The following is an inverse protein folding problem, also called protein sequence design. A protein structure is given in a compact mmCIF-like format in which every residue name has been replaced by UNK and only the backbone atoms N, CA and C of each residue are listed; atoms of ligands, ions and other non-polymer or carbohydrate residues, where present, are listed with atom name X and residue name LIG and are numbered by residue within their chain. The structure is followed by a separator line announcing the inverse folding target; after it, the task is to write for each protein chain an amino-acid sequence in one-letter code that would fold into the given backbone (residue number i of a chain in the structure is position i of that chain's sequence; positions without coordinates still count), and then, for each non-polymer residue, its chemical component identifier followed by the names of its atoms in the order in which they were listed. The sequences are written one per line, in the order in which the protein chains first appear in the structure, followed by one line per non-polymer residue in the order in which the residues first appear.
data_IF_688638601451
#
_entry.id   IF_688638601451
#
_cell.length_a   1.000
_cell.length_b   1.000
_cell.length_c   1.000
_cell.angle_alpha   90.00
_cell.angle_beta   90.00
_cell.angle_gamma   90.00
#
_symmetry.space_group_name_H-M   'P 1'
#
loop_
_entity.id
_entity.type
_entity.pdbx_description
1 polymer ?
#
# COMPACT_ATOMS: atom_id res chain seq x y z
N UNK A 1 -15.80 22.65 -9.26
CA UNK A 1 -14.85 23.82 -9.82
C UNK A 1 -13.69 23.19 -9.24
N UNK A 2 -12.18 23.51 -9.80
CA UNK A 2 -11.21 23.26 -8.91
C UNK A 2 -10.54 24.63 -8.27
N UNK A 3 -10.14 24.02 -7.01
CA UNK A 3 -9.81 25.42 -6.26
C UNK A 3 -8.08 25.67 -6.59
N UNK A 4 -7.77 26.18 -6.61
CA UNK A 4 -6.31 26.31 -7.16
C UNK A 4 -5.30 26.88 -6.11
N UNK A 5 -6.24 27.52 -4.87
CA UNK A 5 -5.22 28.06 -3.91
C UNK A 5 -4.62 26.99 -3.15
N UNK A 6 -6.75 26.04 -2.82
CA UNK A 6 -5.80 24.83 -2.43
C UNK A 6 -4.92 23.83 -3.01
N UNK A 7 -5.17 23.82 -4.13
CA UNK A 7 -4.41 22.54 -4.93
C UNK A 7 -2.63 23.15 -4.43
N UNK A 8 -2.60 24.58 -4.45
CA UNK A 8 -1.21 24.54 -4.20
C UNK A 8 -0.68 24.72 -2.61
N UNK A 9 -1.42 24.46 -1.87
CA UNK A 9 -1.13 24.69 -0.42
C UNK A 9 -1.03 23.13 -0.02
N UNK A 10 -1.70 21.88 -0.66
CA UNK A 10 -1.71 20.38 -0.97
C UNK A 10 -0.22 20.46 -1.49
N UNK A 11 0.38 20.63 -2.60
CA UNK A 11 1.29 20.72 -3.38
C UNK A 11 2.90 21.05 -1.81
N UNK A 12 2.99 22.56 -1.46
CA UNK A 12 3.62 23.02 -0.28
C UNK A 12 3.60 22.29 0.78
N UNK A 13 2.95 21.14 1.13
CA UNK A 13 2.68 19.75 2.12
C UNK A 13 3.10 18.74 1.99
N UNK A 14 3.24 18.29 0.09
CA UNK A 14 4.30 17.23 -0.07
C UNK A 14 5.08 16.30 1.06
N UNK A 15 5.20 15.78 1.30
CA UNK A 15 5.77 14.87 2.04
C UNK A 15 7.04 14.21 1.16
N UNK A 16 8.11 13.98 1.23
CA UNK A 16 8.86 13.13 0.71
C UNK A 16 8.94 11.43 1.29
N UNK A 17 8.33 10.83 0.94
CA UNK A 17 8.42 9.47 0.73
C UNK A 17 9.98 9.02 0.99
N UNK A 18 9.95 8.19 2.70
CA UNK A 18 11.09 7.36 2.46
C UNK A 18 11.23 6.05 2.11
N UNK A 19 12.50 5.64 2.04
CA UNK A 19 12.54 4.62 0.93
C UNK A 19 13.37 3.93 2.02
N UNK A 20 13.34 2.26 2.46
CA UNK A 20 14.23 1.48 2.87
C UNK A 20 14.41 0.26 2.39
N UNK A 21 15.45 -0.78 2.10
CA UNK A 21 15.77 -2.00 1.33
C UNK A 21 14.86 -2.93 2.94
N UNK A 22 14.15 -3.91 2.02
CA UNK A 22 13.63 -5.27 2.73
C UNK A 22 14.02 -6.20 1.87
N UNK A 23 14.16 -7.41 2.52
CA UNK A 23 14.91 -8.50 2.01
C UNK A 23 13.85 -9.86 2.90
N UNK A 24 13.39 -10.96 1.98
CA UNK A 24 12.98 -12.10 2.39
C UNK A 24 13.35 -12.71 3.87
N UNK A 25 12.63 -13.01 4.39
CA UNK A 25 12.98 -13.99 5.92
C UNK A 25 13.28 -15.09 6.31
N UNK A 26 11.94 -15.51 4.68
CA UNK A 26 12.10 -17.33 4.68
C UNK A 26 11.70 -17.28 3.37
N UNK A 27 12.00 -18.84 3.00
CA UNK A 27 11.12 -19.59 2.23
C UNK A 27 10.24 -20.42 2.75
N UNK A 28 9.21 -20.04 1.59
CA UNK A 28 7.58 -20.80 2.36
C UNK A 28 6.61 -21.69 1.60
N UNK A 29 5.93 -22.33 2.13
CA UNK A 29 5.05 -22.96 1.46
C UNK A 29 3.69 -22.78 1.29
N UNK A 30 3.08 -22.94 0.56
CA UNK A 30 1.43 -22.47 0.85
C UNK A 30 0.74 -23.67 0.38
N UNK A 31 -0.02 -24.13 1.94
CA UNK A 31 -0.89 -25.03 2.22
C UNK A 31 -2.32 -24.90 3.36
N UNK A 32 -3.06 -25.61 2.32
CA UNK A 32 -4.29 -25.60 2.28
C UNK A 32 -4.03 -26.35 3.96
N UNK A 33 -5.42 -25.41 4.79
CA UNK A 33 -5.82 -25.79 6.10
C UNK A 33 -6.52 -25.36 6.41
N UNK A 34 -7.97 -26.06 7.33
CA UNK A 34 -9.22 -26.00 6.90
C UNK A 34 -9.54 -24.78 8.30
N UNK A 35 -8.37 -25.46 9.24
CA UNK A 35 -8.05 -24.49 10.73
C UNK A 35 -7.59 -23.20 10.11
N UNK A 36 -7.13 -22.67 9.38
CA UNK A 36 -6.43 -21.70 8.94
C UNK A 36 -7.46 -20.39 8.20
N UNK A 37 -7.27 -19.33 8.71
CA UNK A 37 -7.98 -18.02 8.39
C UNK A 37 -7.83 -18.45 6.83
N UNK A 38 -9.42 -17.98 6.09
CA UNK A 38 -9.31 -18.08 5.27
C UNK A 38 -8.79 -19.75 3.91
N UNK A 39 -8.65 -20.56 4.91
CA UNK A 39 -8.57 -22.21 4.37
C UNK A 39 -6.82 -21.90 4.11
N UNK A 40 -5.72 -21.01 3.91
CA UNK A 40 -4.58 -21.26 3.76
C UNK A 40 -3.56 -20.72 4.48
N UNK A 41 -2.46 -21.19 4.72
CA UNK A 41 -1.77 -20.45 5.55
C UNK A 41 -0.08 -21.00 5.16
N UNK A 42 1.26 -19.96 4.88
CA UNK A 42 2.27 -20.33 4.88
C UNK A 42 2.78 -20.63 6.10
N UNK A 43 3.85 -22.47 5.73
CA UNK A 43 4.94 -22.99 6.27
C UNK A 43 6.05 -22.55 5.94
N UNK A 44 7.06 -22.43 6.74
CA UNK A 44 8.63 -22.33 6.11
C UNK A 44 9.24 -23.79 6.20
N UNK A 45 9.76 -23.37 5.02
CA UNK A 45 10.53 -24.83 4.34
C UNK A 45 12.25 -24.15 4.51
N UNK A 46 12.70 -23.43 4.29
CA UNK A 46 13.99 -22.94 4.17
C UNK A 46 14.52 -21.64 4.89
N UNK A 47 15.78 -20.98 5.11
CA UNK A 47 16.18 -19.99 5.06
C UNK A 47 16.51 -19.27 3.28
N UNK A 48 16.28 -18.18 3.15
CA UNK A 48 16.64 -17.40 2.29
C UNK A 48 18.11 -17.70 1.29
N UNK A 49 18.97 -18.29 2.24
CA UNK A 49 20.43 -17.96 1.96
C UNK A 49 20.42 -19.42 1.54
N UNK A 50 19.72 -20.53 1.49
CA UNK A 50 19.87 -21.68 0.91
C UNK A 50 19.47 -21.36 -0.24
N UNK A 51 17.92 -20.84 -0.88
CA UNK A 51 17.42 -20.49 -1.97
C UNK A 51 18.54 -19.66 -2.94
N UNK A 52 19.38 -18.93 -2.48
CA UNK A 52 20.40 -18.00 -3.67
C UNK A 52 21.34 -18.94 -3.83
N UNK A 53 21.51 -20.64 -3.16
CA UNK A 53 22.76 -21.13 -3.51
C UNK A 53 22.06 -22.29 -5.02
N UNK A 54 21.15 -22.08 -5.47
CA UNK A 54 20.57 -22.89 -6.38
C UNK A 54 20.44 -22.50 -7.62
N UNK A 55 20.70 -22.86 -9.02
CA UNK A 55 19.99 -22.72 -10.20
C UNK A 55 18.21 -23.10 -10.47
N UNK A 56 17.73 -22.43 -11.11
CA UNK A 56 16.33 -22.75 -11.38
C UNK A 56 15.96 -23.34 -12.94
N UNK A 57 15.09 -23.79 -12.88
CA UNK A 57 14.57 -24.47 -14.46
C UNK A 57 13.11 -24.21 -14.50
N UNK A 58 12.97 -24.59 -16.21
CA UNK A 58 11.72 -24.05 -16.47
C UNK A 58 10.50 -25.11 -15.47
N UNK A 59 9.54 -24.21 -15.12
CA UNK A 59 8.28 -24.91 -14.21
C UNK A 59 8.23 -24.88 -12.43
N UNK A 60 10.05 -24.47 -12.41
CA UNK A 60 10.36 -24.00 -10.85
C UNK A 60 10.04 -23.21 -10.34
N UNK A 61 9.16 -22.53 -9.30
CA UNK A 61 8.61 -22.02 -8.18
C UNK A 61 8.92 -22.32 -6.80
N UNK A 62 8.53 -20.82 -6.06
CA UNK A 62 9.07 -20.80 -4.53
C UNK A 62 8.40 -19.32 -4.07
N UNK A 63 8.09 -18.98 -2.93
CA UNK A 63 7.66 -18.57 -2.42
C UNK A 63 8.41 -17.74 -1.33
N UNK A 64 8.58 -16.70 -1.17
CA UNK A 64 9.50 -15.79 -0.02
C UNK A 64 8.79 -14.92 0.71
N UNK A 65 8.50 -15.16 2.08
CA UNK A 65 7.98 -14.34 2.99
C UNK A 65 8.79 -12.91 3.91
N UNK A 66 8.46 -11.88 3.41
CA UNK A 66 9.14 -10.66 3.72
C UNK A 66 8.79 -10.28 5.39
N UNK A 67 8.11 -11.09 5.78
CA UNK A 67 8.28 -11.34 7.61
C UNK A 67 7.04 -10.21 7.65
N UNK A 68 6.46 -9.08 7.37
CA UNK A 68 5.04 -8.20 7.43
C UNK A 68 4.81 -7.49 5.55
N UNK A 69 3.99 -7.05 5.72
CA UNK A 69 3.54 -6.60 4.78
C UNK A 69 4.43 -5.30 4.92
N UNK A 70 4.72 -5.05 3.07
CA UNK A 70 5.62 -3.64 2.74
C UNK A 70 4.95 -3.14 1.60
N UNK A 71 5.27 -1.14 1.04
CA UNK A 71 4.11 -1.16 0.17
C UNK A 71 5.66 -0.59 -0.88
N UNK A 72 5.76 -0.64 -2.02
CA UNK A 72 7.04 -0.33 -2.64
C UNK A 72 7.43 -0.76 -3.93
N UNK A 73 8.48 -1.10 -4.19
CA UNK A 73 8.69 -1.77 -5.59
C UNK A 73 9.99 -2.79 -5.55
N UNK A 74 9.88 -3.77 -6.25
CA UNK A 74 10.53 -4.91 -6.57
C UNK A 74 11.75 -4.81 -7.27
N UNK A 75 13.03 -5.43 -6.37
CA UNK A 75 14.05 -5.64 -8.02
C UNK A 75 14.91 -6.96 -7.26
N UNK A 76 15.32 -7.68 -8.80
CA UNK A 76 15.60 -8.45 -8.93
C UNK A 76 17.19 -8.63 -9.65
N UNK A 77 18.08 -9.63 -9.13
CA UNK A 77 19.49 -9.20 -9.75
C UNK A 77 19.27 -10.84 -10.16
N UNK A 78 19.35 -11.54 -11.87
CA UNK A 78 19.28 -12.45 -12.18
C UNK A 78 20.79 -12.71 -13.48
N UNK A 79 21.02 -13.92 -13.61
CA UNK A 79 22.07 -14.09 -14.41
C UNK A 79 21.62 -15.62 -14.72
N UNK A 80 22.00 -15.75 -16.23
CA UNK A 80 22.41 -17.54 -16.63
C UNK A 80 23.26 -18.22 -15.82
N UNK A 81 22.94 -19.48 -15.70
CA UNK A 81 23.95 -20.25 -14.48
C UNK A 81 24.65 -20.94 -15.91
N UNK A 82 24.83 -20.95 -16.67
CA UNK A 82 25.79 -21.42 -17.71
C UNK A 82 26.66 -20.51 -18.00
N UNK A 83 27.75 -20.22 -18.82
CA UNK A 83 28.39 -19.14 -19.37
C UNK A 83 27.82 -18.74 -20.51
N UNK A 84 26.89 -19.25 -21.39
CA UNK A 84 26.15 -18.48 -22.28
C UNK A 84 24.84 -17.40 -21.60
N UNK A 85 24.76 -16.21 -22.11
CA UNK A 85 23.82 -15.55 -21.54
C UNK A 85 22.61 -15.86 -23.02
N UNK A 86 22.06 -16.70 -22.83
CA UNK A 86 21.11 -17.05 -23.86
C UNK A 86 19.94 -16.72 -22.98
N UNK A 87 19.22 -16.10 -23.61
CA UNK A 87 17.46 -15.37 -23.09
C UNK A 87 16.50 -15.34 -24.68
N UNK A 88 15.49 -15.04 -24.41
CA UNK A 88 14.67 -14.51 -23.13
C UNK A 88 14.46 -15.76 -21.85
N UNK A 89 14.59 -14.98 -20.52
CA UNK A 89 14.13 -15.51 -19.53
C UNK A 89 11.74 -14.92 -19.01
N UNK A 90 11.26 -15.82 -19.08
CA UNK A 90 10.12 -15.31 -19.09
C UNK A 90 9.26 -16.29 -17.56
N UNK A 91 9.04 -14.91 -16.50
CA UNK A 91 9.02 -15.22 -15.14
C UNK A 91 7.43 -14.92 -14.77
N UNK A 92 6.81 -15.01 -14.03
CA UNK A 92 5.67 -15.05 -13.16
C UNK A 92 5.77 -14.49 -11.62
N UNK A 93 5.40 -13.49 -11.36
CA UNK A 93 4.95 -13.09 -9.72
C UNK A 93 3.84 -12.75 -9.46
N UNK A 94 3.63 -13.27 -7.99
CA UNK A 94 2.38 -12.52 -7.79
C UNK A 94 2.69 -11.75 -6.24
N UNK A 95 2.33 -10.59 -5.91
CA UNK A 95 2.39 -10.40 -4.65
C UNK A 95 1.51 -10.38 -3.83
N UNK A 96 1.11 -11.02 -3.10
CA UNK A 96 0.45 -11.22 -2.21
C UNK A 96 0.44 -10.85 -0.61
N UNK A 97 -0.42 -10.63 -0.10
CA UNK A 97 -0.73 -9.68 1.51
C UNK A 97 -1.15 -11.01 2.17
N UNK A 98 -1.47 -12.01 1.86
CA UNK A 98 -2.24 -13.07 2.65
C UNK A 98 -1.85 -14.37 1.19
N UNK A 99 -1.82 -15.66 2.27
CA UNK A 99 -2.04 -16.94 2.39
C UNK A 99 -2.92 -17.18 0.73
N UNK A 100 -4.07 -16.71 0.68
CA UNK A 100 -5.06 -17.16 0.30
C UNK A 100 -5.43 -16.57 -1.39
N UNK A 101 -4.19 -15.24 -1.66
CA UNK A 101 -4.17 -14.71 -2.85
C UNK A 101 -3.21 -15.89 -3.87
N UNK A 102 -2.44 -16.57 -2.99
CA UNK A 102 -1.57 -17.52 -3.76
C UNK A 102 -2.20 -19.64 -3.66
N UNK A 103 -2.83 -19.18 -3.10
CA UNK A 103 -3.49 -20.85 -2.29
C UNK A 103 -4.78 -20.60 -3.39
N UNK A 104 -5.49 -20.24 -3.76
CA UNK A 104 -6.85 -20.21 -4.13
C UNK A 104 -6.52 -19.77 -5.62
N UNK A 105 -5.49 -19.46 -5.73
CA UNK A 105 -5.02 -18.30 -7.92
C UNK A 105 -6.24 -18.09 -8.06
N UNK A 106 -7.03 -18.35 -7.89
CA UNK A 106 -8.48 -17.19 -8.49
C UNK A 106 -9.12 -17.46 -9.87
N UNK A 107 -8.26 -19.20 -10.20
CA UNK A 107 -8.90 -18.93 -12.00
C UNK A 107 -10.18 -19.44 -12.00
N UNK A 108 -11.08 -19.28 -11.21
CA UNK A 108 -12.86 -19.42 -11.25
C UNK A 108 -13.49 -18.40 -10.60
N UNK A 109 -12.65 -17.30 -10.17
CA UNK A 109 -13.05 -16.46 -9.39
C UNK A 109 -14.43 -15.04 -9.85
N UNK A 110 -15.76 -15.51 -9.50
CA UNK A 110 -17.08 -14.65 -10.35
C UNK A 110 -17.63 -13.37 -9.33
N UNK A 111 -16.62 -12.95 -8.15
CA UNK A 111 -16.61 -11.83 -7.23
C UNK A 111 -16.99 -11.06 -8.53
N UNK A 112 -17.33 -9.64 -7.99
CA UNK A 112 -18.08 -8.03 -8.72
C UNK A 112 -16.59 -7.79 -8.81
N UNK A 113 -15.73 -7.76 -8.56
CA UNK A 113 -14.69 -7.07 -7.79
C UNK A 113 -13.38 -7.44 -9.33
N UNK A 114 -13.01 -6.20 -9.76
CA UNK A 114 -11.26 -6.92 -10.70
C UNK A 114 -10.39 -7.83 -9.81
N UNK A 115 -10.42 -8.97 -10.92
CA UNK A 115 -8.93 -9.77 -10.88
C UNK A 115 -7.75 -8.99 -11.11
N UNK A 116 -7.59 -7.74 -11.74
CA UNK A 116 -6.85 -6.93 -11.54
C UNK A 116 -6.17 -6.09 -10.02
N UNK A 117 -6.84 -6.35 -9.06
CA UNK A 117 -6.51 -6.37 -7.89
C UNK A 117 -5.47 -7.12 -7.18
N UNK A 118 -5.81 -8.43 -8.04
CA UNK A 118 -4.34 -9.30 -7.41
C UNK A 118 -3.38 -8.90 -7.98
N UNK A 119 -2.44 -8.49 -7.50
CA UNK A 119 -0.77 -8.05 -7.75
C UNK A 119 -0.25 -8.59 -8.92
N UNK A 120 -0.54 -8.92 -10.18
CA UNK A 120 0.08 -10.84 -10.73
C UNK A 120 1.11 -9.53 -12.07
N UNK A 121 2.56 -10.01 -12.55
CA UNK A 121 3.26 -9.70 -13.03
C UNK A 121 3.38 -11.14 -14.34
N UNK A 122 3.55 -10.88 -15.67
CA UNK A 122 3.92 -11.91 -16.16
C UNK A 122 5.41 -10.95 -17.14
N UNK A 123 6.52 -11.10 -16.71
CA UNK A 123 7.63 -10.36 -17.11
C UNK A 123 8.70 -11.17 -18.06
N UNK A 124 9.06 -10.21 -19.48
CA UNK A 124 9.92 -11.25 -20.39
C UNK A 124 11.07 -10.51 -20.02
N UNK A 125 12.49 -11.29 -19.52
CA UNK A 125 13.66 -10.16 -19.79
C UNK A 125 14.96 -11.03 -20.79
N UNK A 126 15.00 -10.02 -21.60
CA UNK A 126 15.85 -10.38 -22.84
C UNK A 126 17.71 -9.99 -22.89
N UNK A 127 17.90 -9.73 -21.66
CA UNK A 127 19.17 -9.93 -21.37
C UNK A 127 19.71 -10.14 -20.17
N UNK A 128 20.69 -10.60 -20.15
CA UNK A 128 21.39 -11.13 -18.72
C UNK A 128 22.73 -11.22 -19.08
N UNK A 129 23.61 -10.83 -17.46
CA UNK A 129 22.80 -10.63 -16.21
C UNK A 129 22.06 -9.22 -16.18
N UNK A 130 21.28 -9.22 -15.63
CA UNK A 130 20.88 -7.92 -15.10
C UNK A 130 20.23 -7.75 -13.33
N UNK A 131 19.71 -6.49 -13.48
CA UNK A 131 18.82 -5.90 -12.09
C UNK A 131 17.78 -5.41 -12.80
N UNK A 132 16.76 -6.31 -12.35
CA UNK A 132 15.53 -5.89 -12.94
C UNK A 132 14.97 -5.33 -12.01
N UNK A 133 13.87 -4.01 -11.98
CA UNK A 133 13.65 -3.54 -11.24
C UNK A 133 11.76 -3.07 -11.91
N UNK A 134 11.27 -3.61 -10.72
CA UNK A 134 9.56 -3.65 -11.22
C UNK A 134 9.10 -2.22 -11.44
N UNK A 135 8.56 -1.26 -12.13
CA UNK A 135 8.16 -0.31 -12.32
C UNK A 135 7.12 0.11 -11.41
N UNK A 136 6.59 -0.82 -11.21
CA UNK A 136 4.76 -0.14 -10.30
C UNK A 136 5.24 -0.42 -9.13
N UNK A 137 3.87 -0.02 -8.14
CA UNK A 137 4.39 0.29 -6.40
C UNK A 137 3.11 -1.15 -6.17
N UNK A 138 3.94 -2.02 -5.26
CA UNK A 138 3.08 -3.21 -4.70
C UNK A 138 2.98 -3.21 -3.52
N UNK A 139 1.64 -4.09 -2.71
CA UNK A 139 1.96 -4.31 -1.48
C UNK A 139 1.79 -5.28 -1.31
N UNK A 140 2.76 -6.04 -0.54
CA UNK A 140 2.92 -7.21 -0.08
C UNK A 140 3.56 -7.56 1.00
N UNK A 141 3.33 -9.36 1.42
CA UNK A 141 4.18 -9.68 2.42
C UNK A 141 4.99 -10.63 1.91
N UNK A 142 4.45 -11.47 0.76
CA UNK A 142 4.24 -12.51 0.11
C UNK A 142 4.93 -12.98 -1.36
N UNK A 143 5.89 -13.03 -1.61
CA UNK A 143 6.30 -13.15 -3.22
C UNK A 143 6.17 -14.39 -3.84
N UNK A 144 4.79 -14.62 -5.01
CA UNK A 144 5.49 -15.80 -5.73
C UNK A 144 6.66 -15.81 -6.86
N UNK A 145 7.30 -16.49 -6.88
CA UNK A 145 7.86 -16.67 -7.96
C UNK A 145 7.92 -17.85 -8.91
N UNK A 146 7.84 -17.83 -10.21
CA UNK A 146 7.93 -18.89 -10.81
C UNK A 146 8.41 -18.65 -12.17
N UNK A 147 9.23 -19.51 -12.59
CA UNK A 147 10.11 -19.42 -13.67
C UNK A 147 9.27 -20.33 -14.96
N UNK A 148 8.88 -19.68 -15.70
CA UNK A 148 8.26 -20.15 -16.98
C UNK A 148 8.61 -20.53 -17.87
N UNK A 149 9.65 -19.81 -18.53
CA UNK A 149 10.70 -20.17 -19.59
C UNK A 149 12.08 -19.82 -19.51
N UNK A 150 13.20 -20.27 -19.57
CA UNK A 150 14.12 -20.19 -19.44
C UNK A 150 15.04 -21.55 -20.55
N UNK A 151 16.26 -20.63 -21.66
CA UNK A 151 16.77 -21.95 -22.15
C UNK A 151 17.37 -22.45 -21.25
N UNK A 152 18.30 -21.65 -20.19
CA UNK A 152 19.14 -22.74 -19.45
C UNK A 152 18.37 -22.74 -17.98
N UNK A 153 19.62 -22.99 -16.93
CA UNK A 153 19.27 -22.80 -15.51
C UNK A 153 19.48 -21.36 -15.19
N UNK A 154 18.34 -20.47 -14.86
CA UNK A 154 18.68 -19.30 -13.81
C UNK A 154 18.65 -19.56 -13.20
N UNK A 155 20.04 -18.46 -12.50
CA UNK A 155 20.02 -18.16 -11.07
C UNK A 155 20.14 -16.79 -10.57
N UNK A 156 18.96 -16.57 -9.14
CA UNK A 156 18.44 -15.71 -8.83
C UNK A 156 19.90 -14.73 -7.83
N UNK A 157 20.40 -14.20 -7.96
CA UNK A 157 21.79 -13.60 -7.36
C UNK A 157 21.15 -12.73 -5.70
N UNK A 158 19.87 -11.88 -6.10
CA UNK A 158 19.46 -11.08 -5.27
C UNK A 158 18.29 -10.45 -5.30
N UNK A 159 17.03 -10.80 -3.97
CA UNK A 159 15.89 -10.29 -4.68
C UNK A 159 15.50 -9.03 -3.23
N UNK A 160 14.74 -7.96 -3.84
CA UNK A 160 14.93 -7.02 -2.37
C UNK A 160 13.83 -5.72 -2.82
N UNK A 161 13.26 -5.59 -1.78
CA UNK A 161 12.06 -5.33 -1.71
C UNK A 161 12.43 -3.63 -1.05
N UNK A 162 12.30 -2.66 -2.27
CA UNK A 162 12.33 -1.10 -1.52
C UNK A 162 11.02 -0.94 -0.94
N UNK A 163 11.07 -0.52 -0.05
CA UNK A 163 9.97 -0.18 1.15
C UNK A 163 9.66 1.08 0.67
N UNK A 164 8.55 1.66 0.83
CA UNK A 164 8.22 3.38 0.92
C UNK A 164 6.90 3.55 1.77
N UNK A 165 7.05 4.93 2.40
CA UNK A 165 6.05 5.52 3.34
C UNK A 165 6.31 6.64 3.61
N UNK A 166 5.78 7.68 3.83
CA UNK A 166 5.92 9.16 4.67
C UNK A 166 6.49 8.80 6.36
N UNK A 167 6.37 7.64 6.66
CA UNK A 167 7.14 7.02 7.63
C UNK A 167 7.65 6.17 7.95
N UNK A 168 8.48 5.55 8.78
CA UNK A 168 9.28 4.58 8.42
C UNK A 168 9.42 3.92 9.21
N UNK A 169 9.69 4.46 10.46
CA UNK A 169 9.97 3.83 12.15
C UNK A 169 8.96 3.51 13.09
N UNK A 170 8.25 2.20 13.22
CA UNK A 170 7.41 2.16 14.48
C UNK A 170 7.85 2.67 15.28
N UNK A 171 6.39 3.31 16.74
CA UNK A 171 7.19 3.32 18.26
C UNK A 171 6.84 2.09 18.72
N UNK A 172 7.45 2.44 19.82
CA UNK A 172 7.54 1.18 20.60
C UNK A 172 6.39 0.94 21.46
N UNK A 173 6.25 0.10 21.90
CA UNK A 173 5.02 -0.31 22.53
C UNK A 173 4.91 0.09 23.98
N UNK A 174 3.62 0.56 24.30
CA UNK A 174 3.72 1.17 25.60
C UNK A 174 3.92 0.10 26.88
N UNK A 175 4.62 0.83 27.61
CA UNK A 175 5.26 -0.33 29.08
C UNK A 175 3.94 -0.92 29.14
N UNK A 176 2.75 -0.38 29.81
CA UNK A 176 1.48 -1.24 30.09
C UNK A 176 1.03 -2.17 29.48
N UNK A 177 1.34 -2.12 27.75
CA UNK A 177 0.74 -3.22 27.24
C UNK A 177 1.24 -5.29 27.52
N UNK A 178 0.05 -5.80 27.26
CA UNK A 178 0.42 -7.00 27.58
C UNK A 178 1.35 -7.72 25.96
N UNK A 179 1.31 -8.56 25.79
CA UNK A 179 1.77 -9.29 24.51
C UNK A 179 0.89 -9.29 23.61
N UNK A 180 -0.11 -9.68 23.78
CA UNK A 180 -1.70 -9.70 22.18
C UNK A 180 -1.83 -7.98 22.27
N UNK A 181 -1.93 -6.82 23.01
CA UNK A 181 -1.53 -5.57 23.03
C UNK A 181 -0.55 -4.96 22.06
N UNK A 182 0.72 -5.64 22.42
CA UNK A 182 2.01 -5.14 22.05
C UNK A 182 1.68 -5.91 19.79
N UNK A 183 1.30 -6.95 20.47
CA UNK A 183 1.11 -7.44 18.59
C UNK A 183 -0.02 -7.18 17.59
N UNK A 184 -1.27 -6.02 18.77
CA UNK A 184 -1.87 -5.44 18.18
C UNK A 184 -1.49 -4.20 17.95
N UNK A 185 -0.85 -3.53 18.71
CA UNK A 185 -0.29 -1.96 18.85
C UNK A 185 0.20 -1.90 17.32
N UNK A 186 1.46 -3.08 16.86
CA UNK A 186 2.29 -3.00 15.86
C UNK A 186 1.72 -3.36 14.25
N UNK A 187 0.36 -4.50 14.67
CA UNK A 187 -0.03 -4.82 13.44
C UNK A 187 -0.81 -2.74 12.63
N UNK A 188 -1.40 -2.49 13.86
CA UNK A 188 -2.50 -1.67 13.38
C UNK A 188 -1.25 -0.04 12.79
N UNK A 189 -0.27 0.14 13.40
CA UNK A 189 0.86 1.10 13.41
C UNK A 189 1.55 0.20 11.40
N UNK A 190 1.91 -0.67 11.66
CA UNK A 190 2.07 -1.16 10.12
C UNK A 190 1.53 -0.48 9.14
N UNK A 191 0.00 -0.71 9.22
CA UNK A 191 -1.43 -0.47 8.90
C UNK A 191 -1.01 1.13 7.90
N UNK A 192 -1.35 1.55 9.39
CA UNK A 192 -1.22 2.89 9.21
C UNK A 192 -0.24 3.74 8.45
N UNK A 193 0.95 2.94 8.63
CA UNK A 193 2.35 3.25 7.86
C UNK A 193 1.84 3.10 6.22
N UNK A 194 1.77 1.90 6.28
CA UNK A 194 1.65 1.16 5.06
C UNK A 194 0.72 2.22 4.10
N UNK A 195 -0.48 2.64 4.34
CA UNK A 195 -1.55 3.76 4.32
C UNK A 195 -0.91 4.95 3.65
N UNK A 196 0.49 5.54 4.77
CA UNK A 196 0.52 6.86 4.46
C UNK A 196 2.04 7.19 3.22
N UNK A 197 0.97 7.27 2.05
CA UNK A 197 2.00 7.54 1.00
C UNK A 197 2.13 8.81 0.76
N UNK A 198 1.98 9.38 -0.77
CA UNK A 198 1.50 10.57 -0.92
C UNK A 198 0.47 11.19 -0.33
N UNK A 199 -0.28 10.35 -0.04
CA UNK A 199 -2.01 10.83 0.53
C UNK A 199 -1.75 9.59 1.21
N UNK A 200 -2.48 9.91 2.59
CA UNK A 200 -3.07 8.84 3.02
C UNK A 200 -4.16 7.51 2.26
N UNK A 201 -3.83 6.44 2.06
CA UNK A 201 -4.26 5.65 1.20
C UNK A 201 -5.57 4.74 1.93
N UNK A 202 -6.91 4.60 1.78
CA UNK A 202 -7.64 3.20 2.21
C UNK A 202 -7.25 2.33 2.36
N UNK A 203 -6.47 1.72 1.37
CA UNK A 203 -5.91 0.55 1.46
C UNK A 203 -4.46 0.63 0.05
N UNK A 204 -3.47 0.13 0.87
CA UNK A 204 -2.20 0.35 -0.51
C UNK A 204 -2.33 -0.61 -1.67
N UNK A 205 -2.88 -1.27 -1.57
CA UNK A 205 -3.20 -2.78 -2.84
C UNK A 205 -4.66 -1.73 -3.21
N UNK A 206 -5.77 -1.95 -2.36
CA UNK A 206 -7.11 -1.50 -2.65
C UNK A 206 -7.65 -0.72 -1.85
N UNK A 207 -8.42 0.57 -2.10
CA UNK A 207 -8.66 1.05 -3.77
C UNK A 207 -7.36 1.87 -4.17
N UNK A 208 -6.48 2.20 -3.19
CA UNK A 208 -4.96 3.11 -3.20
C UNK A 208 -5.44 4.34 -3.53
N UNK A 209 -6.73 5.26 -2.59
CA UNK A 209 -7.12 6.43 -2.71
C UNK A 209 -7.15 7.10 -1.78
N UNK A 210 -7.53 8.34 -1.65
CA UNK A 210 -7.74 9.19 -0.92
C UNK A 210 -9.24 9.19 -0.24
N UNK A 211 -9.94 8.43 0.63
CA UNK A 211 -11.24 8.09 1.13
C UNK A 211 -11.20 8.83 2.32
N UNK A 212 -11.96 10.02 2.58
CA UNK A 212 -12.37 10.75 3.59
C UNK A 212 -12.40 10.03 4.86
N UNK A 213 -13.68 9.12 4.49
CA UNK A 213 -13.95 8.23 5.87
C UNK A 213 -13.07 7.63 6.78
N UNK A 214 -11.84 7.03 5.90
CA UNK A 214 -10.65 5.85 6.28
C UNK A 214 -9.76 7.38 6.87
N UNK A 215 -9.47 8.47 6.07
CA UNK A 215 -8.77 9.50 6.08
C UNK A 215 -9.40 9.94 7.86
N UNK A 216 -10.38 10.18 8.00
CA UNK A 216 -10.93 10.58 9.41
C UNK A 216 -10.46 9.25 10.62
N UNK A 217 -10.22 8.13 10.42
CA UNK A 217 -9.83 7.09 11.24
C UNK A 217 -8.67 7.39 11.33
N UNK A 218 -7.96 7.11 10.16
CA UNK A 218 -6.28 6.96 10.04
C UNK A 218 -5.54 8.68 10.61
N UNK A 219 -6.58 9.33 10.41
CA UNK A 219 -6.40 10.91 11.60
C UNK A 219 -5.70 10.32 13.26
N UNK A 220 -6.95 9.62 13.30
CA UNK A 220 -7.30 9.63 14.95
C UNK A 220 -5.67 8.69 15.27
N UNK A 221 -5.41 7.54 14.93
CA UNK A 221 -4.24 6.83 14.92
C UNK A 221 -3.02 7.73 14.61
N UNK A 222 -3.03 8.34 13.82
CA UNK A 222 -2.11 9.23 13.30
C UNK A 222 -1.45 10.45 14.27
N UNK A 223 -2.77 11.07 15.62
CA UNK A 223 -2.54 11.69 16.70
C UNK A 223 -1.65 10.97 17.54
N UNK A 224 -2.00 10.24 17.61
CA UNK A 224 -1.70 9.09 18.85
C UNK A 224 -0.04 8.56 18.79
N UNK A 225 0.14 8.24 17.27
CA UNK A 225 1.21 7.17 16.75
C UNK A 225 2.27 8.35 16.21
N UNK A 226 2.14 8.56 14.60
CA UNK A 226 3.68 9.20 13.67
C UNK A 226 3.19 10.35 14.02
N UNK A 227 2.07 11.26 13.90
CA UNK A 227 1.96 12.67 14.25
C UNK A 227 2.40 13.43 12.90
N UNK A 228 2.14 12.83 12.08
CA UNK A 228 2.38 13.11 10.38
C UNK A 228 1.41 14.11 10.20
N UNK A 229 1.58 15.73 10.85
CA UNK A 229 -0.32 16.39 10.61
C UNK A 229 0.39 16.59 9.28
N UNK A 230 1.39 17.03 8.90
CA UNK A 230 1.71 17.36 7.49
C UNK A 230 1.21 17.05 6.17
N UNK A 231 1.31 15.73 6.43
CA UNK A 231 0.56 14.67 5.37
C UNK A 231 -1.22 14.76 5.65
N UNK A 232 -1.81 14.83 6.85
CA UNK A 232 -3.23 14.81 7.15
C UNK A 232 -3.34 16.09 6.08
N UNK A 233 -2.99 17.10 6.80
CA UNK A 233 -2.76 18.38 6.39
C UNK A 233 -3.55 18.41 4.82
N UNK A 234 -2.59 18.29 3.65
CA UNK A 234 -2.20 17.78 2.54
C UNK A 234 -3.76 17.32 2.06
N UNK A 235 -4.05 16.05 2.56
CA UNK A 235 -5.19 15.13 2.91
C UNK A 235 -6.47 16.14 2.52
N UNK A 236 -6.28 17.02 3.39
CA UNK A 236 -7.66 18.21 3.53
C UNK A 236 -7.83 18.96 2.79
N UNK A 237 -6.76 19.76 2.24
CA UNK A 237 -6.48 20.54 0.96
C UNK A 237 -6.92 19.80 -0.26
N UNK A 238 -6.12 18.88 -0.26
CA UNK A 238 -6.84 18.24 -1.90
C UNK A 238 -8.10 17.85 -1.62
N UNK A 239 -8.68 17.18 -0.59
CA UNK A 239 -10.04 17.07 -0.75
C UNK A 239 -11.42 18.15 -0.92
N UNK A 240 -10.86 19.50 -0.54
CA UNK A 240 -11.53 20.81 -0.26
C UNK A 240 -11.29 21.68 -1.58
N UNK A 241 -10.01 20.97 -2.89
CA UNK A 241 -9.96 21.37 -3.84
C UNK A 241 -10.83 21.27 -5.01
N UNK A 242 -11.53 20.29 -4.64
CA UNK A 242 -12.26 19.70 -5.90
C UNK A 242 -13.47 19.36 -5.26
N UNK A 243 -14.48 20.53 -4.61
CA UNK A 243 -15.82 20.09 -3.72
C UNK A 243 -16.93 20.11 -5.74
N UNK A 244 -17.70 19.15 -5.12
CA UNK A 244 -19.11 19.23 -6.56
C UNK A 244 -19.38 20.57 -6.41
N UNK A 245 -20.34 20.55 -7.42
CA UNK A 245 -21.30 22.30 -8.10
C UNK A 245 -21.64 22.81 -6.69
N UNK A 246 -22.49 21.90 -5.94
CA UNK A 246 -22.98 22.26 -4.92
C UNK A 246 -22.55 22.94 -3.94
N UNK A 247 -21.36 22.28 -3.92
CA UNK A 247 -20.13 22.85 -2.42
C UNK A 247 -19.85 21.30 -1.71
N UNK A 248 -20.61 20.54 -2.04
CA UNK A 248 -20.22 19.22 -0.72
C UNK A 248 -19.44 18.83 -1.45
N UNK A 249 -18.44 18.15 -0.59
CA UNK A 249 -17.31 17.45 -0.70
C UNK A 249 -17.30 16.48 -0.91
N UNK A 250 -16.23 15.55 -2.78
CA UNK A 250 -16.04 14.53 -3.16
C UNK A 250 -15.68 13.05 -1.41
N UNK A 251 -16.63 12.02 -1.61
CA UNK A 251 -15.92 11.19 -0.62
C UNK A 251 -14.62 10.30 -0.78
N UNK A 252 -14.02 10.74 -1.92
CA UNK A 252 -12.55 10.45 -2.16
C UNK A 252 -11.93 10.95 -3.18
N UNK A 253 -10.92 11.66 -3.07
CA UNK A 253 -9.76 12.10 -4.19
C UNK A 253 -8.89 10.62 -4.86
N UNK A 254 -8.76 10.35 -6.76
CA UNK A 254 -7.83 9.99 -7.01
C UNK A 254 -6.42 11.00 -6.87
N UNK A 255 -5.12 10.27 -6.52
CA UNK A 255 -4.05 11.35 -6.13
C UNK A 255 -3.40 11.11 -7.55
N UNK A 256 -3.50 9.94 -8.47
CA UNK A 256 -2.91 9.96 -10.03
C UNK A 256 -3.65 9.62 -10.94
N UNK A 257 -3.23 10.29 -12.58
CA UNK A 257 -1.97 10.78 -12.60
C UNK A 257 -1.78 11.99 -12.47
N UNK A 258 -2.74 12.88 -11.83
CA UNK A 258 -3.13 13.96 -11.41
C UNK A 258 -4.40 13.90 -10.22
N UNK A 259 -4.10 15.05 -9.37
CA UNK A 259 -5.69 14.83 -7.88
C UNK A 259 -6.76 15.24 -8.82
N UNK A 260 -7.71 14.69 -8.41
CA UNK A 260 -9.02 14.69 -9.21
C UNK A 260 -10.33 14.48 -7.99
N UNK A 261 -11.27 15.27 -7.86
CA UNK A 261 -12.01 14.57 -6.85
C UNK A 261 -13.47 13.17 -7.82
N UNK A 262 -13.80 12.37 -7.21
CA UNK A 262 -14.11 11.59 -6.96
C UNK A 262 -15.89 11.99 -7.72
N UNK A 263 -16.85 11.08 -8.13
CA UNK A 263 -18.05 11.61 -8.53
C UNK A 263 -19.08 11.59 -7.46
N UNK A 264 -18.73 10.12 -6.09
CA UNK A 264 -19.32 10.00 -5.21
C UNK A 264 -19.65 10.46 -4.50
N UNK A 265 -20.58 10.97 -3.70
CA UNK A 265 -21.14 11.54 -2.39
C UNK A 265 -21.05 10.71 -1.77
N UNK A 266 -20.67 10.72 -0.68
CA UNK A 266 -21.55 10.23 0.99
C UNK A 266 -21.98 10.74 2.02
N UNK A 267 -22.93 10.69 2.02
CA UNK A 267 -23.40 12.28 3.34
C UNK A 267 -22.81 12.07 4.52
N UNK A 268 -22.72 11.08 5.49
CA UNK A 268 -22.00 10.55 6.52
C UNK A 268 -20.56 11.91 5.98
N UNK A 269 -20.06 11.37 5.11
CA UNK A 269 -18.68 11.66 4.80
C UNK A 269 -18.44 12.92 4.71
N UNK A 270 -19.64 13.76 4.26
CA UNK A 270 -19.41 15.50 4.43
C UNK A 270 -19.38 15.91 6.15
N UNK A 271 -19.57 15.21 6.76
CA UNK A 271 -19.86 15.30 8.08
C UNK A 271 -18.35 14.80 8.62
N UNK A 272 -18.06 14.03 8.20
CA UNK A 272 -16.52 13.65 8.79
C UNK A 272 -15.58 14.56 8.35
N UNK A 273 -15.90 15.55 7.00
CA UNK A 273 -14.87 16.26 7.39
C UNK A 273 -14.42 17.29 8.65
N UNK A 274 -15.69 18.16 8.95
CA UNK A 274 -15.60 18.80 9.75
C UNK A 274 -15.40 18.41 11.20
N UNK A 275 -15.27 16.28 11.62
CA UNK A 275 -14.85 16.28 12.72
C UNK A 275 -13.62 16.06 12.54
N UNK A 276 -12.86 15.47 10.93
CA UNK A 276 -11.68 16.08 10.82
C UNK A 276 -10.69 17.10 11.45
N UNK A 277 -11.78 18.33 10.82
CA UNK A 277 -10.70 19.21 11.01
C UNK A 277 -10.83 19.79 12.47
N UNK A 278 -11.84 19.20 13.47
CA UNK A 278 -11.95 19.63 14.63
C UNK A 278 -10.74 18.79 15.43
N UNK A 279 -10.39 17.41 15.22
CA UNK A 279 -9.55 16.35 15.75
C UNK A 279 -8.27 17.39 15.08
N UNK A 280 -8.15 17.73 13.78
CA UNK A 280 -7.02 17.81 13.69
C UNK A 280 -6.52 19.47 14.04
N UNK A 281 -7.30 20.41 14.22
CA UNK A 281 -7.01 21.74 15.47
C UNK A 281 -6.93 21.32 16.57
N UNK A 282 -7.44 20.40 17.31
CA UNK A 282 -7.06 19.79 18.97
C UNK A 282 -5.78 19.25 18.73
N UNK A 283 -5.50 18.66 18.11
CA UNK A 283 -4.39 17.99 18.04
C UNK A 283 -2.97 18.95 17.57
N UNK A 284 -2.88 20.11 16.85
CA UNK A 284 -1.92 20.86 16.49
C UNK A 284 -2.23 22.30 16.95
N UNK A 285 -3.43 22.83 17.04
CA UNK A 285 -3.71 24.24 17.53
C UNK A 285 -3.90 24.86 15.75
N UNK A 286 -3.59 24.24 14.62
CA UNK A 286 -3.62 24.99 13.44
C UNK A 286 -5.25 26.05 13.20
N UNK A 287 -4.69 27.18 13.61
CA UNK A 287 -6.08 27.77 13.40
C UNK A 287 -6.24 28.31 12.39
N UNK A 288 -5.22 28.36 11.35
CA UNK A 288 -5.31 28.80 9.99
C UNK A 288 -5.93 27.99 8.89
N UNK A 289 -5.41 27.18 9.32
CA UNK A 289 -6.54 25.74 8.10
C UNK A 289 -7.74 25.39 8.44
N UNK A 290 -8.27 25.52 9.78
CA UNK A 290 -9.33 25.61 10.55
C UNK A 290 -9.86 26.99 9.68
N UNK A 291 -9.89 27.97 9.90
CA UNK A 291 -10.58 29.28 9.38
C UNK A 291 -10.88 28.79 7.59
N UNK A 292 -9.91 28.94 7.19
CA UNK A 292 -10.00 28.42 5.70
C UNK A 292 -10.75 27.19 5.35
N UNK A 293 -11.23 26.25 6.49
CA UNK A 293 -12.13 25.23 5.82
C UNK A 293 -13.01 25.73 6.44
N UNK A 294 -13.24 25.80 7.43
CA UNK A 294 -14.79 26.68 8.13
C UNK A 294 -15.84 26.59 7.11
N UNK A 295 -15.40 27.49 6.22
CA UNK A 295 -16.41 28.23 5.18
C UNK A 295 -17.25 27.03 4.46
N UNK A 296 -16.55 25.83 4.45
CA UNK A 296 -16.35 24.82 3.22
C UNK A 296 -17.23 23.78 4.23
N UNK A 297 -16.91 23.30 5.58
CA UNK A 297 -17.39 22.52 6.53
C UNK A 297 -18.39 23.15 6.97
N UNK A 298 -18.95 24.39 6.94
CA UNK A 298 -20.24 24.89 7.25
C UNK A 298 -21.34 24.45 6.71
N UNK A 299 -20.73 24.81 4.68
CA UNK A 299 -21.44 24.44 3.82
C UNK A 299 -22.17 22.86 3.94
N UNK A 300 -21.41 22.10 4.29
CA UNK A 300 -21.54 20.55 4.57
C UNK A 300 -22.91 20.62 5.66
N UNK A 301 -23.01 20.89 6.38
CA UNK A 301 -24.20 20.71 6.78
C UNK A 301 -25.16 21.85 6.49
N UNK A 302 -25.14 22.97 6.11
CA UNK A 302 -26.36 23.75 5.37
C UNK A 302 -26.93 23.35 4.11
N UNK A 303 -26.08 22.13 3.54
CA UNK A 303 -26.48 21.23 2.25
C UNK A 303 -27.83 20.10 2.67
N UNK A 304 -27.36 19.97 4.13
CA UNK A 304 -28.48 19.19 4.86
C UNK A 304 -29.87 19.66 5.53
N UNK A 305 -29.53 20.68 5.90
CA UNK A 305 -30.31 21.49 6.68
C UNK A 305 -31.52 22.17 5.81
N UNK A 306 -31.79 21.68 4.55
CA UNK A 306 -32.56 22.36 3.23
C UNK A 306 -33.52 21.73 2.84
N UNK A 307 -33.82 20.53 3.25
CA UNK A 307 -34.48 19.53 2.55
C UNK A 307 -35.81 18.85 4.16
#
# INVERSE_FOLDING_TARGET
MENSFFLTCAKQRNSALKHWRVRPVAVVKCVHDDAAWQGWQMRTVSRPSEFFKRPFRNGERFILDFGEEFVGQLSLRLRSSENFNDSPVRLKLIFAESPVEIGERNRRYQGTLSRAWIQEEIVTLDDMPQLYKFPRVYAMRYLYFEVIATPGKLCVEEIYFTAQSAVRDLLPPLEQFDADEIQLDRAAQRTLRNCMQEVVLDGPKRDRRLWLGDLRLEAQVNAVTFRNFNLFERCIYLLAAFPHANGQIPACIFDKPHPYGCRCVLSDYSFLFSDLLLLHYQETGNRKLLEEMYPLAKKQFDLFRAD
#
